data_IF_358328143043
#
_entry.id   IF_358328143043
#
_cell.length_a   1.000
_cell.length_b   1.000
_cell.length_c   1.000
_cell.angle_alpha   90.00
_cell.angle_beta   90.00
_cell.angle_gamma   90.00
#
_symmetry.space_group_name_H-M   'P 1'
#
loop_
_entity.id
_entity.type
_entity.pdbx_description
1 polymer ?
#
# COMPACT_ATOMS: atom_id res chain seq x y z
N UNK A 1 8.31 19.90 20.80
CA UNK A 1 7.97 19.39 20.33
C UNK A 1 6.83 19.05 19.23
N UNK A 2 6.72 18.42 18.35
CA UNK A 2 5.98 17.95 16.91
C UNK A 2 4.57 18.29 17.17
N UNK A 3 4.47 17.26 18.10
CA UNK A 3 3.08 16.87 18.57
C UNK A 3 2.29 17.78 19.28
N UNK A 4 3.10 18.64 20.60
CA UNK A 4 2.15 19.78 20.60
C UNK A 4 2.36 21.07 19.93
N UNK A 5 3.10 21.09 19.20
CA UNK A 5 2.94 22.23 17.73
C UNK A 5 1.82 21.93 16.90
N UNK A 6 1.45 20.72 16.85
CA UNK A 6 0.20 20.08 15.90
C UNK A 6 -1.17 20.29 16.99
N UNK A 7 -1.16 20.38 18.00
CA UNK A 7 -2.01 20.32 18.81
C UNK A 7 -2.33 21.87 18.90
N UNK A 8 -1.47 22.62 19.24
CA UNK A 8 -1.44 24.14 19.16
C UNK A 8 -2.31 24.87 18.07
N UNK A 9 -1.68 24.10 16.80
CA UNK A 9 -2.45 24.54 15.36
C UNK A 9 -3.96 23.87 15.33
N UNK A 10 -4.18 22.84 16.30
CA UNK A 10 -5.52 22.38 15.64
C UNK A 10 -6.59 23.14 17.20
N UNK A 11 -6.13 23.62 17.66
CA UNK A 11 -6.98 24.57 18.95
C UNK A 11 -6.91 25.82 18.26
N UNK A 12 -6.67 26.05 17.19
CA UNK A 12 -6.26 27.69 16.53
C UNK A 12 -5.44 28.66 17.49
N UNK A 13 -4.55 28.34 18.36
CA UNK A 13 -4.07 28.70 19.28
C UNK A 13 -2.44 29.12 18.60
N UNK A 14 -2.23 28.57 17.34
CA UNK A 14 -0.56 29.19 16.25
C UNK A 14 -1.80 29.38 14.91
N UNK A 15 -1.37 30.54 14.94
CA UNK A 15 -1.80 30.85 13.43
C UNK A 15 -0.77 30.94 12.16
N UNK A 16 0.61 30.55 12.87
CA UNK A 16 1.74 30.45 11.65
C UNK A 16 1.78 28.92 10.88
N UNK A 17 1.68 29.51 9.92
CA UNK A 17 1.86 28.32 8.79
C UNK A 17 3.06 27.47 9.10
N UNK A 18 2.41 26.28 8.77
CA UNK A 18 3.59 24.70 8.90
C UNK A 18 3.17 24.58 7.74
N UNK A 19 4.84 23.58 7.88
CA UNK A 19 5.38 22.90 6.66
C UNK A 19 5.85 22.02 7.12
N UNK A 20 5.29 20.60 6.98
CA UNK A 20 5.98 19.52 7.03
C UNK A 20 6.48 18.35 6.07
N UNK A 21 7.93 18.01 6.33
CA UNK A 21 8.38 17.41 4.89
C UNK A 21 8.76 16.28 6.13
N UNK A 22 8.23 15.02 5.34
CA UNK A 22 8.29 13.64 5.84
C UNK A 22 8.44 12.26 4.92
N UNK A 23 8.64 11.12 5.44
CA UNK A 23 8.70 10.18 4.28
C UNK A 23 7.03 9.42 4.88
N UNK A 24 7.25 8.51 4.01
CA UNK A 24 5.90 7.12 4.18
C UNK A 24 5.44 7.62 5.79
N UNK A 25 5.74 7.59 6.27
CA UNK A 25 5.83 7.23 7.95
C UNK A 25 4.66 8.07 8.66
N UNK A 26 4.22 9.17 7.40
CA UNK A 26 3.00 9.77 7.68
C UNK A 26 1.59 9.50 7.55
N UNK A 27 1.71 8.28 6.37
CA UNK A 27 1.01 7.88 5.75
C UNK A 27 0.00 6.82 6.78
N UNK A 28 0.45 6.36 7.49
CA UNK A 28 -0.33 5.28 8.91
C UNK A 28 0.33 5.82 9.94
N UNK A 29 -0.77 5.79 11.17
CA UNK A 29 -0.01 5.72 12.70
C UNK A 29 -0.36 6.90 12.85
N UNK A 30 -0.34 7.96 12.48
CA UNK A 30 0.16 9.32 12.82
C UNK A 30 -1.33 10.07 12.25
N UNK A 31 -1.78 10.74 13.47
CA UNK A 31 -3.17 11.50 13.76
C UNK A 31 -3.17 13.20 13.47
N UNK A 32 -2.62 13.53 12.34
CA UNK A 32 -2.27 15.02 11.33
C UNK A 32 -3.36 15.14 10.28
N UNK A 33 -3.58 16.44 10.10
CA UNK A 33 -4.65 16.91 9.65
C UNK A 33 -4.19 18.35 8.97
N UNK A 34 -4.12 17.99 7.38
CA UNK A 34 -3.64 19.35 6.32
C UNK A 34 -4.03 19.83 5.56
N UNK A 35 -4.25 21.15 5.28
CA UNK A 35 -5.06 21.94 4.10
C UNK A 35 -4.83 21.11 2.86
N UNK A 36 -3.26 21.35 2.50
CA UNK A 36 -2.78 20.91 1.46
C UNK A 36 -1.73 19.99 1.67
N UNK A 37 -2.05 18.74 0.50
CA UNK A 37 -0.42 17.49 0.68
C UNK A 37 -0.20 17.59 -1.08
N UNK A 38 1.34 17.78 -0.58
CA UNK A 38 2.34 17.37 -2.10
C UNK A 38 2.46 15.87 -1.90
N UNK A 39 2.55 15.56 -2.93
CA UNK A 39 3.24 14.08 -2.75
C UNK A 39 3.95 13.22 -3.91
N UNK A 40 5.16 12.94 -4.05
CA UNK A 40 5.67 12.69 -4.93
C UNK A 40 5.39 11.04 -5.39
N UNK A 41 5.07 10.93 -7.03
CA UNK A 41 4.51 10.03 -7.49
C UNK A 41 4.55 8.24 -6.81
N UNK A 42 4.07 7.81 -6.34
CA UNK A 42 3.68 6.98 -5.98
C UNK A 42 2.65 5.90 -5.95
N UNK A 43 2.72 4.65 -5.50
CA UNK A 43 1.33 3.66 -5.83
C UNK A 43 0.09 4.32 -5.38
N UNK A 44 -0.97 4.66 -6.31
CA UNK A 44 -2.15 5.08 -5.74
C UNK A 44 -2.85 4.63 -4.08
N UNK A 45 -3.09 3.42 -3.51
CA UNK A 45 -2.97 3.27 -2.85
C UNK A 45 -2.07 4.57 -1.36
N UNK A 46 -0.81 4.11 -1.92
CA UNK A 46 -0.10 5.59 -0.79
C UNK A 46 -0.51 7.28 -0.99
N UNK A 47 -1.18 7.28 -2.26
CA UNK A 47 -1.59 8.81 -2.76
C UNK A 47 -2.56 9.07 -2.40
N UNK A 48 -3.92 8.03 -1.76
CA UNK A 48 -4.93 7.65 -1.25
C UNK A 48 -5.08 7.92 0.29
N UNK A 49 -3.91 7.04 1.07
CA UNK A 49 -3.40 7.40 2.01
C UNK A 49 -2.91 9.11 2.84
N UNK A 50 -1.94 9.21 2.00
CA UNK A 50 -1.67 10.90 1.81
C UNK A 50 -2.96 11.86 1.59
N UNK A 51 -4.13 11.32 0.92
CA UNK A 51 -4.80 12.13 0.61
C UNK A 51 -6.02 12.15 2.36
N UNK A 52 -5.97 11.03 2.33
CA UNK A 52 -6.67 11.13 3.84
C UNK A 52 -6.29 11.84 4.93
N UNK A 53 -5.32 12.29 4.81
CA UNK A 53 -4.29 13.35 5.59
C UNK A 53 -5.01 14.78 5.55
N UNK A 54 -5.65 15.01 4.24
CA UNK A 54 -6.16 16.57 3.84
C UNK A 54 -7.71 16.57 4.34
N UNK A 55 -8.18 17.60 5.18
CA UNK A 55 -9.43 17.99 5.54
C UNK A 55 -9.84 16.23 6.35
N UNK A 56 -8.82 15.67 6.96
CA UNK A 56 -9.61 14.49 7.04
C UNK A 56 -10.82 14.58 8.35
N UNK A 57 -10.36 15.31 9.49
CA UNK A 57 -12.37 15.29 10.45
C UNK A 57 -13.60 15.95 9.73
N UNK A 58 -13.30 16.35 7.76
CA UNK A 58 -14.25 17.36 7.41
C UNK A 58 -14.53 18.53 8.31
N UNK A 59 -13.92 19.04 8.86
CA UNK A 59 -14.20 20.06 9.69
C UNK A 59 -13.96 21.41 9.01
N UNK A 60 -13.36 21.27 7.65
CA UNK A 60 -13.62 22.50 6.52
C UNK A 60 -14.30 22.24 5.59
N UNK A 61 -15.08 23.69 4.85
CA UNK A 61 -16.42 23.53 3.93
C UNK A 61 -15.92 23.03 2.73
N UNK A 62 -14.47 23.33 2.35
CA UNK A 62 -13.99 23.16 1.20
C UNK A 62 -13.45 21.71 1.30
N UNK A 63 -12.81 20.79 0.36
CA UNK A 63 -12.71 19.83 0.04
C UNK A 63 -10.86 19.79 0.37
N UNK A 64 -10.13 18.63 0.76
CA UNK A 64 -8.48 18.89 1.33
C UNK A 64 -8.16 18.68 -0.50
N UNK A 65 -7.07 19.09 -0.74
CA UNK A 65 -6.51 18.82 -2.18
C UNK A 65 -5.06 18.41 -1.44
N UNK A 66 -4.81 17.46 -2.48
CA UNK A 66 -3.67 16.83 -2.58
C UNK A 66 -3.07 17.13 -4.16
N UNK A 67 -1.87 17.44 -3.92
CA UNK A 67 -1.29 17.34 -5.39
C UNK A 67 -0.05 16.32 -5.84
N UNK A 68 0.26 15.61 -6.74
CA UNK A 68 0.67 14.72 -7.54
C UNK A 68 2.40 15.17 -8.14
N UNK A 69 3.27 15.11 -7.39
CA UNK A 69 4.56 15.58 -8.65
C UNK A 69 5.23 14.21 -8.31
N UNK A 70 5.36 14.46 -10.15
CA UNK A 70 6.47 13.90 -10.83
C UNK A 70 7.92 14.51 -11.01
N UNK A 71 8.79 14.02 -10.14
CA UNK A 71 10.01 13.88 -9.79
C UNK A 71 10.83 12.96 -11.01
N UNK A 72 12.19 13.56 -11.65
CA UNK A 72 12.80 12.84 -12.83
C UNK A 72 13.56 12.21 -12.13
N UNK A 73 14.10 12.63 -11.00
CA UNK A 73 16.17 12.22 -10.36
C UNK A 73 15.61 11.39 -9.04
N UNK A 74 14.76 11.04 -8.89
CA UNK A 74 14.55 9.64 -8.36
C UNK A 74 14.83 8.76 -8.50
N UNK A 75 15.63 7.88 -7.43
CA UNK A 75 16.48 6.88 -7.21
C UNK A 75 15.61 5.33 -6.91
N UNK A 76 15.13 5.22 -7.73
CA UNK A 76 14.89 3.14 -7.09
C UNK A 76 15.63 2.22 -7.47
N UNK A 77 16.56 1.70 -6.90
CA UNK A 77 17.79 0.99 -7.38
C UNK A 77 17.02 -0.11 -6.28
N UNK A 78 17.66 0.49 -5.26
CA UNK A 78 16.74 -0.43 -4.02
C UNK A 78 15.71 -0.59 -3.27
N UNK A 79 15.02 -0.02 -4.59
CA UNK A 79 13.35 -0.38 -3.78
C UNK A 79 12.46 -0.62 -4.79
N UNK A 80 12.35 -1.64 -5.53
CA UNK A 80 11.85 -2.32 -6.54
C UNK A 80 10.57 -2.20 -6.22
N UNK A 81 10.11 -2.74 -5.74
CA UNK A 81 8.41 -2.75 -5.56
C UNK A 81 8.28 -1.44 -5.38
N UNK A 82 8.74 -0.23 -4.56
CA UNK A 82 8.06 1.16 -5.13
C UNK A 82 8.27 1.32 -6.56
N UNK A 83 9.67 0.68 -7.33
CA UNK A 83 9.46 1.37 -8.37
C UNK A 83 8.17 0.86 -9.70
N UNK A 84 7.78 -0.69 -8.97
CA UNK A 84 6.74 -1.11 -9.63
C UNK A 84 5.26 -0.58 -9.57
N UNK A 85 5.49 -0.29 -8.20
CA UNK A 85 4.25 0.55 -7.96
C UNK A 85 3.92 2.06 -8.79
N UNK A 86 5.29 2.52 -8.64
CA UNK A 86 5.34 4.04 -9.42
C UNK A 86 4.98 3.80 -10.73
N UNK A 87 5.49 2.97 -11.63
CA UNK A 87 5.20 2.76 -13.02
C UNK A 87 3.61 2.11 -13.05
N UNK A 88 3.20 1.04 -12.55
CA UNK A 88 1.61 0.79 -12.44
C UNK A 88 0.52 2.07 -12.13
N UNK A 89 1.09 2.95 -11.37
CA UNK A 89 0.49 4.13 -11.12
C UNK A 89 0.44 5.16 -12.08
N UNK A 90 1.67 5.58 -12.92
CA UNK A 90 1.56 6.24 -13.60
C UNK A 90 1.25 6.04 -14.99
N UNK A 91 0.87 4.68 -15.70
CA UNK A 91 0.35 4.05 -16.15
C UNK A 91 -1.48 4.29 -16.28
N UNK A 92 -2.26 3.87 -14.69
CA UNK A 92 -3.31 4.47 -14.63
C UNK A 92 -3.90 5.77 -14.60
N UNK A 93 -2.96 6.63 -14.10
CA UNK A 93 -3.42 8.10 -14.53
C UNK A 93 -2.92 8.60 -15.90
N UNK A 94 -2.34 8.15 -16.46
CA UNK A 94 -2.57 7.86 -17.83
C UNK A 94 -3.65 7.57 -18.65
N UNK A 95 -4.32 6.37 -18.14
CA UNK A 95 -5.11 5.84 -18.87
C UNK A 95 -6.38 6.73 -18.31
N UNK A 96 -6.78 7.53 -17.55
CA UNK A 96 -7.98 8.07 -17.22
C UNK A 96 -7.36 10.00 -17.74
N UNK A 97 -6.43 9.84 -18.00
CA UNK A 97 -6.21 11.11 -18.96
C UNK A 97 -6.66 10.94 -19.90
N UNK A 98 -6.72 9.75 -20.44
CA UNK A 98 -7.53 9.21 -22.31
C UNK A 98 -9.12 9.53 -22.03
N UNK A 99 -9.91 9.16 -21.09
CA UNK A 99 -11.02 9.50 -20.72
C UNK A 99 -11.30 10.56 -20.98
N UNK A 100 -11.30 11.77 -20.39
CA UNK A 100 -11.35 13.45 -20.71
C UNK A 100 -12.10 13.46 -19.35
N UNK A 101 -11.16 13.22 -18.31
CA UNK A 101 -11.57 13.99 -16.66
C UNK A 101 -12.00 15.25 -16.85
N UNK A 102 -13.26 15.44 -15.75
CA UNK A 102 -13.93 16.73 -15.91
C UNK A 102 -13.41 17.42 -14.94
N UNK A 103 -12.14 18.44 -15.65
CA UNK A 103 -11.16 19.42 -15.05
C UNK A 103 -9.81 18.70 -14.42
N UNK A 104 -8.79 19.46 -13.39
CA UNK A 104 -8.24 17.96 -12.82
C UNK A 104 -8.11 17.48 -11.82
N UNK A 105 -9.48 16.89 -11.59
CA UNK A 105 -9.45 16.10 -11.01
C UNK A 105 -9.79 14.52 -11.25
N UNK A 106 -9.24 13.95 -10.34
CA UNK A 106 -8.88 12.11 -10.98
C UNK A 106 -10.42 11.70 -10.28
N UNK A 107 -10.64 10.59 -10.54
CA UNK A 107 -11.72 9.69 -10.37
C UNK A 107 -10.77 8.61 -9.91
N UNK A 108 -10.85 8.65 -8.20
CA UNK A 108 -10.01 8.21 -7.07
C UNK A 108 -10.30 6.22 -7.90
N UNK A 109 -11.69 5.87 -7.76
CA UNK A 109 -12.06 4.53 -7.86
C UNK A 109 -11.80 3.97 -9.25
N UNK A 110 -11.68 4.67 -10.23
CA UNK A 110 -11.18 4.31 -11.31
C UNK A 110 -9.61 4.10 -11.71
N UNK A 111 -8.53 5.00 -10.43
CA UNK A 111 -7.92 4.92 -10.73
C UNK A 111 -7.00 3.72 -9.71
N UNK A 112 -8.09 3.26 -9.19
CA UNK A 112 -7.63 2.24 -8.20
C UNK A 112 -7.59 0.99 -8.94
N UNK A 113 -8.40 0.26 -10.21
CA UNK A 113 -9.08 -0.27 -10.87
C UNK A 113 -7.88 -0.28 -11.74
N UNK A 114 -7.39 0.19 -12.35
CA UNK A 114 -6.47 0.80 -13.26
C UNK A 114 -5.18 0.24 -12.81
N UNK A 115 -4.96 0.94 -11.60
CA UNK A 115 -3.55 0.80 -10.78
C UNK A 115 -3.23 -0.69 -10.53
N UNK A 116 -4.08 -1.52 -9.78
CA UNK A 116 -4.28 -2.73 -9.72
C UNK A 116 -4.40 -3.95 -10.50
N UNK A 117 -4.89 -3.37 -11.63
CA UNK A 117 -5.04 -3.94 -12.90
C UNK A 117 -3.42 -3.94 -13.83
N UNK A 118 -3.13 -2.71 -13.75
CA UNK A 118 -1.60 -3.20 -13.97
C UNK A 118 -0.48 -3.44 -13.16
N UNK A 119 -0.83 -3.68 -11.70
CA UNK A 119 -0.13 -3.96 -11.05
C UNK A 119 0.32 -5.22 -10.81
N UNK A 120 -0.55 -5.93 -10.86
CA UNK A 120 -1.11 -7.47 -10.83
C UNK A 120 -0.93 -8.04 -12.28
N UNK A 121 -1.04 -7.55 -13.65
CA UNK A 121 -1.20 -7.92 -14.68
C UNK A 121 0.32 -7.80 -15.09
N UNK A 122 1.23 -7.24 -14.80
CA UNK A 122 2.84 -7.17 -14.79
C UNK A 122 3.78 -8.08 -13.64
N UNK A 123 2.99 -9.18 -13.56
CA UNK A 123 3.62 -10.46 -12.62
C UNK A 123 3.23 -11.24 -13.96
N UNK A 124 4.95 -11.76 -13.94
CA UNK A 124 5.14 -13.39 -14.82
C UNK A 124 3.89 -14.08 -13.71
N UNK A 125 4.04 -15.23 -15.57
CA UNK A 125 2.62 -16.12 -15.32
C UNK A 125 3.22 -16.91 -13.79
N UNK A 126 3.98 -16.34 -13.27
CA UNK A 126 4.25 -17.53 -11.93
C UNK A 126 3.70 -16.80 -10.73
N UNK A 127 3.05 -15.41 -10.96
CA UNK A 127 1.93 -15.19 -9.78
C UNK A 127 2.82 -14.60 -8.35
N UNK A 128 4.19 -14.40 -8.25
CA UNK A 128 5.65 -14.39 -7.59
C UNK A 128 5.62 -13.10 -6.38
N UNK A 129 4.15 -12.16 -6.86
CA UNK A 129 4.05 -10.84 -6.37
C UNK A 129 3.57 -11.01 -4.85
N UNK A 130 1.83 -12.22 -4.99
CA UNK A 130 1.85 -12.35 -4.02
C UNK A 130 2.08 -13.65 -2.75
N UNK A 131 3.57 -14.21 -3.59
CA UNK A 131 3.75 -15.27 -3.34
C UNK A 131 5.05 -15.19 -1.68
N UNK A 132 4.32 -14.92 -0.57
CA UNK A 132 5.58 -14.62 0.14
C UNK A 132 6.27 -16.11 0.50
N UNK A 133 7.43 -16.44 0.17
CA UNK A 133 8.01 -17.85 -0.05
C UNK A 133 8.59 -18.37 1.58
N UNK A 134 8.05 -19.18 1.84
CA UNK A 134 8.14 -19.92 3.25
C UNK A 134 9.31 -21.39 3.24
N UNK A 135 9.41 -21.92 4.35
CA UNK A 135 10.47 -23.04 4.21
C UNK A 135 9.87 -24.05 3.43
N UNK A 136 10.65 -24.45 2.83
CA UNK A 136 10.14 -26.64 1.98
C UNK A 136 9.64 -25.73 0.93
N UNK A 137 10.00 -24.96 0.26
CA UNK A 137 9.24 -24.07 -1.32
C UNK A 137 7.87 -23.99 -1.23
N UNK A 138 7.23 -23.80 -0.06
CA UNK A 138 5.94 -23.29 -0.18
C UNK A 138 5.72 -22.09 0.09
N UNK A 139 4.29 -21.50 -0.01
CA UNK A 139 4.24 -19.89 -0.15
C UNK A 139 3.13 -19.48 1.13
N UNK A 140 3.14 -18.59 1.72
CA UNK A 140 2.12 -17.91 2.36
C UNK A 140 0.76 -17.79 1.55
N UNK A 141 0.26 -17.44 0.35
CA UNK A 141 -0.74 -17.39 -0.48
C UNK A 141 -1.05 -19.25 -0.28
N UNK A 142 -0.38 -19.96 -0.65
CA UNK A 142 -0.96 -21.27 -1.11
C UNK A 142 -1.11 -22.27 0.66
N UNK A 143 -0.58 -21.66 1.49
CA UNK A 143 -1.23 -21.67 2.78
C UNK A 143 -2.26 -21.11 3.48
N UNK A 144 -2.80 -20.01 2.77
CA UNK A 144 -4.15 -19.16 3.43
C UNK A 144 -5.42 -19.57 1.96
N UNK A 145 -5.19 -20.13 0.75
CA UNK A 145 -5.93 -20.63 -0.20
C UNK A 145 -6.05 -22.05 -0.28
N UNK A 146 -6.14 -23.02 -0.63
CA UNK A 146 -6.31 -24.56 -1.41
C UNK A 146 -5.25 -24.81 -0.54
N UNK A 147 -4.05 -24.15 -0.23
CA UNK A 147 -2.78 -25.55 0.51
C UNK A 147 -2.70 -27.14 -0.33
N UNK A 148 -2.34 -26.87 -1.42
CA UNK A 148 -2.25 -27.66 -2.40
C UNK A 148 -1.57 -28.72 -1.95
N UNK A 149 0.10 -28.18 -1.48
CA UNK A 149 1.26 -29.07 -0.80
C UNK A 149 1.34 -29.66 0.91
N UNK A 150 0.19 -29.42 1.21
CA UNK A 150 -0.05 -30.05 2.10
C UNK A 150 -1.47 -31.01 2.46
N UNK A 151 -2.37 -31.01 1.31
CA UNK A 151 -3.13 -31.67 0.83
C UNK A 151 -2.73 -32.81 0.38
N UNK A 152 -1.61 -32.82 -0.99
CA UNK A 152 -0.60 -33.52 -1.26
C UNK A 152 -0.32 -34.28 -0.42
N UNK A 153 0.64 -33.84 0.41
CA UNK A 153 1.46 -34.88 1.61
C UNK A 153 0.57 -35.30 2.49
N UNK A 154 -0.58 -34.96 2.87
CA UNK A 154 -1.28 -35.82 3.70
C UNK A 154 -2.33 -36.91 2.64
N UNK A 155 -2.62 -37.06 1.40
CA UNK A 155 -3.00 -38.00 0.58
C UNK A 155 -1.87 -38.73 0.37
N UNK A 156 -0.16 -38.28 0.17
CA UNK A 156 0.73 -39.41 0.38
C UNK A 156 1.00 -40.55 1.74
N UNK A 157 0.86 -39.62 2.94
CA UNK A 157 1.38 -40.19 4.00
C UNK A 157 0.00 -40.89 4.74
N UNK A 158 -1.22 -40.65 4.07
CA UNK A 158 -2.36 -41.37 4.62
C UNK A 158 -3.21 -42.61 3.53
N UNK A 159 -3.10 -42.60 2.50
CA UNK A 159 -3.82 -42.67 1.38
C UNK A 159 -5.16 -42.33 1.47
N UNK A 160 -6.13 -41.34 1.97
CA UNK A 160 -6.94 -40.67 2.21
C UNK A 160 -7.43 -39.13 1.50
N UNK A 161 -8.52 -38.99 0.73
CA UNK A 161 -8.64 -37.46 0.47
C UNK A 161 -8.80 -37.13 2.35
N UNK A 162 -8.05 -35.64 2.56
CA UNK A 162 -8.72 -35.14 3.80
C UNK A 162 -9.76 -34.32 3.80
N UNK A 163 -10.81 -35.06 5.26
CA UNK A 163 -12.13 -34.67 5.45
C UNK A 163 -12.29 -33.08 6.12
N UNK A 164 -11.35 -32.57 6.06
CA UNK A 164 -11.73 -31.09 7.03
C UNK A 164 -12.10 -30.35 5.98
N UNK A 165 -13.24 -29.10 6.38
CA UNK A 165 -13.63 -28.07 5.71
C UNK A 165 -12.61 -27.18 5.51
N UNK A 166 -11.70 -27.00 6.06
CA UNK A 166 -10.90 -25.77 5.75
C UNK A 166 -9.21 -26.22 5.29
N UNK A 167 -9.27 -26.29 4.73
CA UNK A 167 -7.77 -26.52 3.53
C UNK A 167 -6.69 -25.61 4.59
N UNK A 168 -7.03 -24.40 4.80
CA UNK A 168 -6.06 -23.04 5.21
C UNK A 168 -5.06 -23.46 6.57
N UNK A 169 -4.18 -23.17 6.74
CA UNK A 169 -3.50 -23.42 7.44
C UNK A 169 -2.43 -21.53 8.08
N UNK A 170 -3.68 -21.30 8.59
CA UNK A 170 -4.15 -19.79 9.17
C UNK A 170 -2.75 -19.69 10.22
N UNK A 171 -2.22 -20.71 11.15
CA UNK A 171 -1.59 -20.50 12.52
C UNK A 171 0.14 -20.88 11.50
N UNK A 172 0.39 -21.51 10.86
CA UNK A 172 1.21 -22.04 9.98
C UNK A 172 1.53 -20.37 9.48
N UNK A 173 1.11 -19.95 8.73
CA UNK A 173 1.37 -18.62 8.04
C UNK A 173 1.83 -17.54 9.06
N UNK A 174 0.90 -17.34 9.71
CA UNK A 174 1.30 -16.14 10.89
C UNK A 174 2.72 -16.36 11.78
N UNK A 175 2.67 -17.61 11.84
CA UNK A 175 4.25 -17.91 12.41
C UNK A 175 5.57 -17.87 11.48
N UNK A 176 5.26 -17.86 10.12
CA UNK A 176 6.23 -17.89 9.23
C UNK A 176 5.95 -16.54 8.15
N UNK A 177 5.30 -15.70 8.56
CA UNK A 177 5.17 -14.66 7.93
C UNK A 177 6.11 -13.28 8.78
N UNK A 178 7.16 -13.37 8.25
CA UNK A 178 8.27 -12.16 9.40
C UNK A 178 7.83 -11.08 7.83
N UNK A 179 7.00 -9.31 8.42
CA UNK A 179 7.22 -8.58 7.60
C UNK A 179 8.40 -7.71 7.43
N UNK A 180 9.08 -7.75 8.84
CA UNK A 180 10.64 -6.89 9.53
C UNK A 180 11.27 -7.94 9.60
N UNK A 181 12.28 -8.25 8.32
CA UNK A 181 13.60 -8.73 8.94
C UNK A 181 14.46 -8.24 10.35
N UNK A 182 14.29 -9.41 11.06
CA UNK A 182 15.35 -9.02 12.85
C UNK A 182 16.39 -8.48 12.12
N UNK A 183 16.80 -7.94 11.26
CA UNK A 183 18.53 -7.05 10.92
C UNK A 183 18.12 -5.66 11.30
N UNK A 184 17.19 -5.29 11.66
CA UNK A 184 16.81 -3.62 12.43
C UNK A 184 16.97 -3.27 13.70
N UNK A 185 18.59 -2.80 13.58
CA UNK A 185 19.26 -2.26 14.86
C UNK A 185 17.87 -1.45 15.34
N UNK A 186 17.40 -1.43 16.47
CA UNK A 186 16.49 -0.26 16.96
C UNK A 186 17.51 0.79 17.39
N UNK A 187 17.17 2.12 16.90
CA UNK A 187 18.15 3.20 17.05
C UNK A 187 16.75 4.18 18.50
#
# INVERSE_FOLDING_TARGET
DMKNRLAKLREGKDQRKLICVSTRLVEAGVDIDFDLVYRSLAGIDSIIQCGGRCNREGKKPTKGELYILEYQDENFKNLPDLQKQRIAAKEALRMLKKEEIDGDRINIEKACDYYFEKLYANEDASGRYLEFPIINEDTILNLLTTNPNRISNYKIKTGVEPSFILSQSFRTAAVNFDLIKEDTIGV
#
